data_IF_646712418551
#
_entry.id   IF_646712418551
#
_cell.length_a   1.000
_cell.length_b   1.000
_cell.length_c   1.000
_cell.angle_alpha   90.00
_cell.angle_beta   90.00
_cell.angle_gamma   90.00
#
_symmetry.space_group_name_H-M   'P 1'
#
loop_
_entity.id
_entity.type
_entity.pdbx_description
1 polymer ?
#
# COMPACT_ATOMS: atom_id res chain seq x y z
N UNK A 1 -73.69 -3.63 -0.74
CA UNK A 1 -72.24 -4.02 -1.02
C UNK A 1 -72.38 -4.64 0.67
N UNK A 2 -71.84 -5.67 0.83
CA UNK A 2 -71.63 -6.59 2.39
C UNK A 2 -70.77 -5.84 3.06
N UNK A 3 -71.15 -5.34 4.67
CA UNK A 3 -69.97 -5.52 5.05
C UNK A 3 -68.59 -6.22 5.15
N UNK A 4 -69.01 -7.09 4.56
CA UNK A 4 -67.36 -8.30 5.09
C UNK A 4 -66.92 -8.23 3.46
N UNK A 5 -67.71 -7.65 2.79
CA UNK A 5 -67.10 -7.38 1.60
C UNK A 5 -65.83 -6.04 1.51
N UNK A 6 -66.77 -5.00 1.98
CA UNK A 6 -65.62 -4.17 2.25
C UNK A 6 -64.35 -3.91 3.64
N UNK A 7 -64.30 -4.87 4.40
CA UNK A 7 -63.35 -4.96 5.09
C UNK A 7 -62.16 -5.89 4.60
N UNK A 8 -62.70 -7.45 3.60
CA UNK A 8 -62.23 -8.19 2.18
C UNK A 8 -61.36 -7.34 2.05
N UNK A 9 -61.81 -5.62 1.43
CA UNK A 9 -61.53 -5.35 0.25
C UNK A 9 -59.70 -4.33 1.19
N UNK A 10 -60.36 -3.48 2.15
CA UNK A 10 -59.26 -2.91 2.85
C UNK A 10 -58.39 -3.38 3.00
N UNK A 11 -58.86 -5.07 4.01
CA UNK A 11 -57.18 -5.75 4.64
C UNK A 11 -56.55 -6.49 3.37
N UNK A 12 -57.26 -6.28 2.19
CA UNK A 12 -56.24 -7.03 0.83
C UNK A 12 -55.58 -5.33 0.49
N UNK A 13 -56.16 -4.74 0.67
CA UNK A 13 -55.57 -3.39 0.23
C UNK A 13 -54.15 -2.97 1.71
N UNK A 14 -54.73 -3.13 2.66
CA UNK A 14 -53.44 -3.30 3.28
C UNK A 14 -52.49 -4.32 3.50
N UNK A 15 -52.74 -5.49 2.63
CA UNK A 15 -51.84 -6.36 2.60
C UNK A 15 -51.10 -6.27 1.41
N UNK A 16 -51.44 -5.72 0.26
CA UNK A 16 -50.70 -4.99 -1.15
C UNK A 16 -49.80 -4.20 -0.28
N UNK A 17 -50.34 -2.79 0.26
CA UNK A 17 -49.55 -1.70 0.82
C UNK A 17 -47.80 -2.38 1.93
N UNK A 18 -48.48 -3.37 2.44
CA UNK A 18 -47.06 -3.85 3.66
C UNK A 18 -46.28 -4.54 2.27
N UNK A 19 -46.74 -5.49 1.32
CA UNK A 19 -45.71 -6.00 0.37
C UNK A 19 -45.13 -4.73 -0.60
N UNK A 20 -45.69 -4.11 -1.15
CA UNK A 20 -44.85 -2.48 -1.61
C UNK A 20 -44.11 -2.10 -0.78
N UNK A 21 -44.11 -1.51 0.75
CA UNK A 21 -43.37 -1.77 1.35
C UNK A 21 -42.19 -2.00 1.56
N UNK A 22 -42.05 -3.37 1.66
CA UNK A 22 -41.23 -4.49 1.40
C UNK A 22 -40.26 -4.72 0.11
N UNK A 23 -41.24 -4.40 -0.82
CA UNK A 23 -40.40 -4.27 -2.09
C UNK A 23 -39.75 -3.30 -1.53
N UNK A 24 -40.06 -1.73 -1.84
CA UNK A 24 -38.97 -1.30 -1.51
C UNK A 24 -37.80 -0.56 -0.63
N UNK A 25 -37.84 -1.70 0.83
CA UNK A 25 -37.34 -1.83 1.33
C UNK A 25 -36.27 -2.48 0.65
N UNK A 26 -36.47 -3.50 0.52
CA UNK A 26 -35.41 -4.31 -0.39
C UNK A 26 -34.90 -4.15 -1.55
N UNK A 27 -35.12 -2.80 -2.44
CA UNK A 27 -34.65 -2.34 -3.70
C UNK A 27 -33.38 -1.36 -2.98
N UNK A 28 -33.95 -0.45 -1.52
CA UNK A 28 -32.89 0.37 -1.19
C UNK A 28 -31.63 -0.44 -0.72
N UNK A 29 -32.48 -1.82 -0.23
CA UNK A 29 -31.08 -2.41 0.39
C UNK A 29 -30.09 -2.93 -0.78
N UNK A 30 -30.77 -3.36 -1.78
CA UNK A 30 -29.80 -3.40 -3.18
C UNK A 30 -29.29 -2.81 -3.67
N UNK A 31 -29.61 -1.58 -3.67
CA UNK A 31 -29.42 -0.07 -4.23
C UNK A 31 -27.88 0.32 -3.11
N UNK A 32 -28.12 0.42 -1.92
CA UNK A 32 -26.96 0.58 -1.17
C UNK A 32 -25.89 -0.33 -1.09
N UNK A 33 -26.01 -1.71 -1.16
CA UNK A 33 -25.08 -3.01 -1.60
C UNK A 33 -24.04 -2.46 -3.08
N UNK A 34 -25.02 -2.22 -3.80
CA UNK A 34 -24.12 -2.19 -5.26
C UNK A 34 -23.28 -0.47 -4.99
N UNK A 35 -23.51 0.47 -4.07
CA UNK A 35 -22.85 1.66 -4.09
C UNK A 35 -21.69 1.20 -3.40
N UNK A 36 -21.93 0.22 -2.23
CA UNK A 36 -20.69 -0.43 -1.52
C UNK A 36 -19.33 -0.76 -2.13
N UNK A 37 -20.19 -1.77 -3.26
CA UNK A 37 -19.04 -2.59 -4.15
C UNK A 37 -18.96 -1.34 -5.43
N UNK A 38 -19.79 -0.26 -5.56
CA UNK A 38 -18.77 0.65 -6.23
C UNK A 38 -17.72 1.46 -5.62
N UNK A 39 -17.55 1.86 -4.15
CA UNK A 39 -17.03 2.31 -3.42
C UNK A 39 -15.47 1.25 -3.24
N UNK A 40 -15.91 0.23 -3.41
CA UNK A 40 -14.50 -0.75 -3.21
C UNK A 40 -13.76 -0.82 -4.26
N UNK A 41 -14.43 -1.10 -5.71
CA UNK A 41 -13.68 -0.71 -6.89
C UNK A 41 -12.80 0.25 -7.00
N UNK A 42 -13.67 2.01 -6.59
CA UNK A 42 -13.26 2.61 -7.01
C UNK A 42 -12.14 2.55 -6.28
N UNK A 43 -12.21 2.52 -4.55
CA UNK A 43 -11.15 2.40 -4.32
C UNK A 43 -9.89 1.48 -4.30
N UNK A 44 -10.19 0.50 -4.45
CA UNK A 44 -9.11 -0.70 -5.08
C UNK A 44 -8.18 -0.12 -6.42
N UNK A 45 -8.97 0.62 -7.09
CA UNK A 45 -8.55 1.04 -8.31
C UNK A 45 -7.59 2.28 -8.31
N UNK A 46 -7.99 2.92 -7.57
CA UNK A 46 -7.10 4.42 -7.15
C UNK A 46 -5.97 3.51 -6.34
N UNK A 47 -6.05 2.83 -5.22
CA UNK A 47 -4.66 2.21 -4.67
C UNK A 47 -3.72 1.58 -5.77
N UNK A 48 -4.37 0.86 -6.67
CA UNK A 48 -3.23 -0.07 -7.86
C UNK A 48 -2.94 1.19 -8.55
N UNK A 49 -3.66 2.59 -9.11
CA UNK A 49 -2.85 3.32 -10.01
C UNK A 49 -2.24 4.14 -9.87
N UNK A 50 -2.19 4.46 -8.01
CA UNK A 50 -1.12 5.32 -7.62
C UNK A 50 0.27 4.19 -7.32
N UNK A 51 -0.03 3.05 -6.97
CA UNK A 51 1.24 2.44 -6.37
C UNK A 51 1.85 2.21 -7.70
N UNK A 52 1.23 2.21 -9.37
CA UNK A 52 1.78 1.58 -10.62
C UNK A 52 2.07 2.88 -10.59
N UNK A 53 1.91 3.87 -10.87
CA UNK A 53 2.35 5.67 -11.08
C UNK A 53 3.52 5.82 -10.34
N UNK A 54 3.97 5.39 -9.09
CA UNK A 54 5.34 5.34 -8.66
C UNK A 54 6.28 4.33 -9.24
N UNK A 55 6.12 3.42 -9.53
CA UNK A 55 7.00 2.67 -10.23
C UNK A 55 7.10 2.74 -11.52
N UNK A 56 6.12 3.55 -12.37
CA UNK A 56 6.54 3.98 -13.64
C UNK A 56 7.02 5.38 -13.95
N UNK A 57 7.14 6.30 -12.70
CA UNK A 57 8.37 7.04 -12.89
C UNK A 57 9.80 6.31 -12.63
N UNK A 58 9.64 5.17 -12.54
CA UNK A 58 11.32 4.70 -12.71
C UNK A 58 11.53 3.69 -13.59
N UNK A 59 10.59 3.55 -14.56
CA UNK A 59 10.81 3.25 -16.41
C UNK A 59 11.56 3.46 -17.02
N UNK A 60 12.31 3.43 -18.07
CA UNK A 60 13.15 4.14 -18.93
C UNK A 60 13.02 5.47 -19.21
N UNK A 61 12.04 5.83 -19.46
CA UNK A 61 10.98 7.04 -19.73
C UNK A 61 10.54 8.17 -18.85
N UNK A 62 11.18 7.49 -17.25
CA UNK A 62 10.61 8.51 -15.79
C UNK A 62 11.51 9.46 -16.19
N UNK A 63 11.24 10.82 -15.41
CA UNK A 63 12.07 11.53 -15.06
C UNK A 63 12.78 11.72 -13.52
N UNK A 64 12.90 10.58 -13.17
CA UNK A 64 13.92 10.49 -12.01
C UNK A 64 14.80 10.08 -12.27
N UNK A 65 16.03 11.03 -12.11
CA UNK A 65 17.56 9.93 -12.49
C UNK A 65 18.48 11.24 -10.96
N UNK A 66 19.59 11.12 -10.76
CA UNK A 66 20.43 11.46 -10.07
C UNK A 66 20.31 12.42 -8.84
N UNK A 67 19.25 11.01 -8.27
CA UNK A 67 18.85 12.01 -7.08
C UNK A 67 19.75 11.87 -5.71
N UNK A 68 19.75 12.45 -5.04
CA UNK A 68 20.89 12.66 -4.15
C UNK A 68 20.53 11.25 -2.31
N UNK A 69 19.24 11.35 -2.37
CA UNK A 69 18.61 10.21 -1.59
C UNK A 69 17.36 9.33 -1.88
N UNK A 70 17.78 7.63 -1.80
CA UNK A 70 17.06 7.05 -2.14
C UNK A 70 16.48 6.52 -0.56
N UNK A 71 14.98 6.88 -0.43
CA UNK A 71 14.73 6.12 0.75
C UNK A 71 13.52 5.26 0.46
N UNK A 72 13.82 3.99 1.58
CA UNK A 72 12.93 2.56 0.92
C UNK A 72 13.22 1.72 2.33
N UNK A 73 11.68 1.60 2.70
CA UNK A 73 11.20 0.85 4.07
C UNK A 73 9.75 1.28 4.60
N UNK A 74 9.56 1.24 5.64
CA UNK A 74 8.24 1.52 6.53
C UNK A 74 7.92 2.76 6.79
N UNK A 75 7.02 3.34 6.22
CA UNK A 75 6.23 4.96 6.62
C UNK A 75 7.20 5.79 7.25
N UNK A 76 7.92 6.77 7.30
CA UNK A 76 8.63 7.59 7.95
C UNK A 76 8.24 9.42 7.84
N UNK A 77 8.83 10.06 8.38
CA UNK A 77 8.77 11.53 8.43
C UNK A 77 9.97 11.97 7.25
N UNK A 78 9.81 11.67 5.56
CA UNK A 78 11.34 12.37 5.43
C UNK A 78 11.64 13.16 5.31
N UNK A 79 11.35 14.20 5.90
CA UNK A 79 12.07 15.53 6.37
C UNK A 79 12.97 15.74 7.50
N UNK A 80 12.09 14.65 8.58
CA UNK A 80 13.10 14.15 9.73
C UNK A 80 14.51 13.71 9.09
N UNK A 81 14.61 13.24 8.51
CA UNK A 81 16.21 12.31 7.43
C UNK A 81 17.07 13.15 6.28
N UNK A 82 16.39 14.10 5.71
CA UNK A 82 17.21 14.27 4.77
C UNK A 82 16.71 16.24 4.94
N UNK A 83 18.23 16.76 4.36
CA UNK A 83 18.16 18.29 4.18
C UNK A 83 16.70 18.62 3.33
N UNK A 84 17.08 20.06 3.83
CA UNK A 84 15.97 20.96 3.04
C UNK A 84 16.35 21.04 1.34
N UNK A 85 15.64 20.86 0.68
CA UNK A 85 16.51 21.43 -0.84
C UNK A 85 17.10 19.59 -1.48
N UNK A 86 17.25 18.92 -1.11
CA UNK A 86 17.78 17.80 -1.59
C UNK A 86 16.71 17.24 -1.95
N UNK A 87 17.15 16.40 -3.60
CA UNK A 87 16.80 15.24 -4.50
C UNK A 87 16.47 14.11 -3.63
N UNK A 88 14.94 13.60 -3.69
CA UNK A 88 14.96 12.51 -2.55
C UNK A 88 13.72 11.63 -3.49
N UNK A 89 13.91 10.42 -3.61
CA UNK A 89 13.46 9.28 -4.37
C UNK A 89 12.59 8.43 -3.12
N UNK A 90 11.49 8.23 -2.90
CA UNK A 90 10.72 7.48 -1.54
C UNK A 90 9.80 6.09 -2.28
N UNK A 91 10.51 5.37 -1.37
CA UNK A 91 9.76 4.00 -1.55
C UNK A 91 9.68 3.58 -0.09
N UNK A 92 7.73 3.60 -0.06
CA UNK A 92 7.75 3.16 1.08
C UNK A 92 6.67 2.68 1.18
N UNK A 93 6.05 1.61 2.21
CA UNK A 93 5.26 0.38 2.23
C UNK A 93 5.24 0.06 3.95
N UNK A 94 3.81 -0.02 4.19
CA UNK A 94 3.55 0.22 5.51
C UNK A 94 4.13 -1.63 5.61
N UNK A 95 4.70 -1.77 7.06
CA UNK A 95 5.44 -3.65 7.57
C UNK A 95 5.89 -3.82 6.38
N UNK A 96 6.76 -3.11 5.40
CA UNK A 96 7.90 -3.33 4.79
C UNK A 96 8.92 -4.47 5.55
N UNK A 97 9.74 -5.37 5.10
CA UNK A 97 10.57 -6.34 5.40
C UNK A 97 12.03 -5.80 4.89
N UNK A 98 12.96 -6.23 6.05
CA UNK A 98 14.11 -5.80 5.59
C UNK A 98 14.66 -6.33 4.11
N UNK A 99 13.84 -8.02 4.10
CA UNK A 99 14.28 -8.54 2.75
C UNK A 99 13.66 -7.85 1.39
N UNK A 100 12.60 -7.35 1.52
CA UNK A 100 11.85 -6.47 0.31
C UNK A 100 12.88 -5.05 0.26
N UNK A 101 13.12 -5.01 0.93
CA UNK A 101 14.04 -3.40 0.63
C UNK A 101 15.23 -3.56 0.42
N UNK A 102 15.73 -4.81 0.33
CA UNK A 102 17.04 -5.59 -0.15
C UNK A 102 16.93 -5.31 -1.89
N UNK A 103 15.75 -6.16 -2.02
CA UNK A 103 15.59 -6.66 -3.26
C UNK A 103 14.88 -5.27 -4.43
N UNK A 104 14.11 -4.24 -3.39
CA UNK A 104 14.17 -3.39 -4.30
C UNK A 104 15.48 -2.26 -4.31
N UNK A 105 16.26 -2.36 -3.52
CA UNK A 105 17.42 -1.57 -3.74
C UNK A 105 18.45 -2.07 -4.33
N UNK A 106 18.49 -3.32 -4.79
CA UNK A 106 18.94 -3.91 -6.22
C UNK A 106 18.53 -3.90 -7.63
N UNK A 107 17.12 -3.41 -7.90
CA UNK A 107 16.61 -2.73 -8.47
C UNK A 107 16.37 -1.14 -8.71
N UNK A 108 16.73 -0.82 -7.74
CA UNK A 108 16.79 1.18 -8.16
C UNK A 108 17.65 1.68 -7.64
N UNK A 109 18.89 1.37 -7.12
CA UNK A 109 20.38 2.05 -6.71
C UNK A 109 20.69 2.91 -8.11
N UNK A 110 20.44 2.48 -9.42
CA UNK A 110 20.68 3.08 -10.70
C UNK A 110 20.61 4.34 -10.47
N UNK A 111 19.21 4.88 -9.94
CA UNK A 111 18.82 6.54 -9.98
C UNK A 111 19.68 7.68 -9.10
N UNK A 112 20.12 7.14 -8.23
CA UNK A 112 21.33 7.54 -7.52
C UNK A 112 22.29 8.39 -8.26
N UNK A 113 22.88 9.50 -7.63
CA UNK A 113 23.88 10.09 -8.30
C UNK A 113 25.02 9.54 -7.59
N UNK A 114 26.51 9.56 -8.19
CA UNK A 114 27.33 9.25 -7.57
C UNK A 114 27.47 8.99 -6.15
N UNK A 115 28.05 8.94 -4.89
CA UNK A 115 27.77 8.84 -3.60
C UNK A 115 26.67 9.37 -2.81
N UNK A 116 25.55 9.23 -4.10
CA UNK A 116 24.41 9.22 -2.92
C UNK A 116 23.81 8.49 -1.56
N UNK A 117 22.91 8.84 -1.00
CA UNK A 117 22.51 7.86 0.33
C UNK A 117 21.55 7.12 -0.24
N UNK A 118 21.90 5.96 0.28
CA UNK A 118 20.16 4.90 0.87
C UNK A 118 20.01 4.74 1.85
N UNK A 119 19.24 5.49 2.58
CA UNK A 119 18.50 4.81 3.58
C UNK A 119 17.13 3.90 3.88
N UNK A 120 17.45 3.32 4.80
CA UNK A 120 16.97 1.87 4.56
C UNK A 120 15.73 2.05 6.57
N UNK A 121 14.64 2.30 6.24
CA UNK A 121 13.72 2.03 7.39
C UNK A 121 12.97 0.84 7.74
N UNK A 122 13.29 0.00 8.67
CA UNK A 122 12.20 -1.15 9.32
C UNK A 122 11.51 -1.12 10.65
N UNK A 123 10.28 -1.49 10.48
CA UNK A 123 9.71 -1.94 11.52
C UNK A 123 10.55 -2.91 12.64
N UNK A 124 10.66 -2.60 14.13
CA UNK A 124 11.24 -3.60 14.72
C UNK A 124 10.50 -5.01 14.56
N UNK A 125 11.17 -6.39 14.22
CA UNK A 125 11.07 -7.17 13.95
C UNK A 125 10.94 -7.70 12.31
N UNK A 126 10.66 -6.73 11.56
CA UNK A 126 10.04 -7.00 10.61
C UNK A 126 11.57 -7.51 9.25
N UNK A 127 12.32 -8.63 9.59
CA UNK A 127 13.23 -9.15 8.99
C UNK A 127 12.67 -9.55 7.19
N UNK A 128 11.50 -10.18 7.23
CA UNK A 128 11.67 -11.52 6.23
C UNK A 128 10.40 -11.42 5.46
N UNK A 129 10.06 -11.49 4.49
CA UNK A 129 8.70 -11.63 4.30
C UNK A 129 8.56 -10.97 3.22
N UNK A 130 7.27 -10.96 1.86
CA UNK A 130 6.85 -9.65 0.98
C UNK A 130 5.72 -9.68 1.12
N UNK A 131 4.98 -8.62 0.66
CA UNK A 131 3.96 -8.15 0.67
C UNK A 131 3.38 -8.26 -0.85
N UNK A 132 2.42 -7.85 -1.06
CA UNK A 132 1.48 -7.59 -2.65
C UNK A 132 2.13 -6.42 -3.02
N UNK A 133 2.30 -5.13 -1.81
CA UNK A 133 2.54 -3.91 -2.86
C UNK A 133 4.60 -3.95 -3.12
N UNK A 134 5.53 -4.98 -3.12
CA UNK A 134 6.94 -5.20 -3.40
C UNK A 134 6.77 -5.84 -4.27
N UNK A 135 5.67 -6.32 -4.68
CA UNK A 135 6.16 -6.92 -6.15
C UNK A 135 5.94 -5.93 -7.23
N UNK A 136 5.23 -4.83 -7.40
CA UNK A 136 5.41 -4.00 -8.33
C UNK A 136 6.99 -3.44 -8.72
N UNK A 137 7.57 -3.69 -7.87
CA UNK A 137 8.98 -3.16 -7.85
C UNK A 137 10.24 -4.33 -8.66
N UNK A 138 9.95 -5.41 -8.58
CA UNK A 138 10.37 -6.58 -8.75
C UNK A 138 10.04 -7.19 -10.94
N UNK A 139 11.31 -7.24 -11.04
CA UNK A 139 11.17 -7.91 -12.42
C UNK A 139 10.48 -9.46 -12.38
N UNK A 140 10.05 -9.74 -13.47
CA UNK A 140 8.83 -10.82 -13.49
C UNK A 140 10.06 -12.18 -13.04
N UNK A 141 11.20 -12.07 -13.31
CA UNK A 141 12.53 -13.18 -13.21
C UNK A 141 12.35 -13.41 -11.45
N UNK A 142 12.77 -12.14 -10.82
CA UNK A 142 13.03 -12.26 -9.38
C UNK A 142 11.35 -12.43 -8.86
N UNK A 143 10.54 -12.50 -9.77
CA UNK A 143 8.77 -12.84 -8.84
C UNK A 143 8.68 -14.28 -9.23
N UNK A 144 9.63 -15.33 -10.16
CA UNK A 144 9.63 -16.21 -10.19
C UNK A 144 10.80 -17.12 -9.40
N UNK A 145 12.19 -16.68 -9.26
CA UNK A 145 12.75 -17.35 -8.56
C UNK A 145 11.88 -16.69 -6.70
N UNK A 146 11.87 -16.34 -6.64
CA UNK A 146 11.00 -15.73 -5.21
C UNK A 146 9.51 -16.47 -5.27
N UNK A 147 8.84 -17.21 -5.46
CA UNK A 147 7.52 -17.86 -5.27
C UNK A 147 6.26 -16.99 -5.74
N UNK A 148 6.91 -15.24 -5.93
CA UNK A 148 5.71 -14.61 -5.71
C UNK A 148 4.92 -14.43 -6.82
N UNK A 149 4.36 -15.46 -7.40
CA UNK A 149 3.42 -14.88 -8.22
C UNK A 149 1.78 -14.97 -8.23
N UNK A 150 1.61 -15.77 -6.69
CA UNK A 150 0.20 -15.05 -6.39
C UNK A 150 0.35 -14.48 -6.15
N UNK A 151 1.12 -13.26 -5.04
CA UNK A 151 1.24 -12.08 -4.59
C UNK A 151 1.46 -10.81 -5.90
N UNK A 152 1.76 -11.37 -6.95
CA UNK A 152 1.85 -10.54 -8.66
C UNK A 152 -0.07 -9.71 -8.68
N UNK A 153 -0.02 -11.45 -8.70
CA UNK A 153 -1.44 -11.27 -8.83
C UNK A 153 -2.66 -10.53 -8.06
N UNK A 154 -2.31 -11.08 -6.09
CA UNK A 154 -3.07 -9.92 -5.63
C UNK A 154 -2.99 -8.52 -5.75
N UNK A 155 -1.86 -8.12 -6.29
CA UNK A 155 -1.34 -6.62 -6.28
C UNK A 155 -2.25 -6.20 -7.29
N UNK A 156 -3.40 -6.21 -7.72
CA UNK A 156 -4.53 -5.88 -8.62
C UNK A 156 -5.13 -5.81 -8.15
N UNK A 157 -5.43 -6.23 -6.72
CA UNK A 157 -6.48 -6.22 -5.70
C UNK A 157 -6.27 -5.92 -4.54
N UNK A 158 -5.47 -4.82 -3.87
CA UNK A 158 -4.86 -4.42 -2.71
C UNK A 158 -5.42 -4.60 -1.70
N UNK A 159 -6.42 -3.98 -1.80
CA UNK A 159 -7.60 -3.87 -0.96
C UNK A 159 -7.93 -5.21 -0.19
N UNK A 160 -8.15 -6.50 -1.10
CA UNK A 160 -8.48 -7.62 -1.09
C UNK A 160 -7.16 -8.26 -0.27
N UNK A 161 -6.45 -8.22 -0.46
CA UNK A 161 -4.91 -8.60 -0.41
C UNK A 161 -4.50 -8.55 0.90
N UNK A 162 -3.92 -7.50 1.21
CA UNK A 162 -3.60 -6.72 2.39
C UNK A 162 -4.32 -5.74 2.84
N UNK A 163 -5.82 -5.78 3.29
CA UNK A 163 -6.91 -4.76 3.68
C UNK A 163 -6.32 -3.50 4.58
N UNK A 164 -5.73 -4.23 5.67
CA UNK A 164 -5.39 -3.11 6.67
C UNK A 164 -3.94 -2.57 6.20
N UNK A 165 -3.08 -2.76 5.57
CA UNK A 165 -1.91 -2.10 5.29
C UNK A 165 -2.55 -1.22 3.89
N UNK A 166 -3.27 -1.52 2.96
CA UNK A 166 -4.18 -0.29 2.34
C UNK A 166 -4.53 0.13 2.33
N UNK A 167 -5.24 0.20 3.59
CA UNK A 167 -5.91 1.42 4.13
C UNK A 167 -4.72 2.28 4.83
N UNK A 168 -3.95 2.08 5.59
CA UNK A 168 -2.49 2.63 5.63
C UNK A 168 -2.25 3.74 5.06
N UNK A 169 -1.71 2.95 3.41
CA UNK A 169 -1.23 3.31 2.19
C UNK A 169 -2.01 4.50 1.74
N UNK A 170 -3.72 4.62 1.85
CA UNK A 170 -4.39 5.61 1.46
C UNK A 170 -4.55 6.90 2.30
N UNK A 171 -4.72 6.47 3.68
CA UNK A 171 -4.92 7.30 4.85
C UNK A 171 -3.24 8.58 4.79
N UNK A 172 -2.52 7.70 4.33
CA UNK A 172 -0.70 8.25 4.16
C UNK A 172 -0.86 8.74 6.17
N UNK A 173 -1.33 7.60 6.91
CA UNK A 173 -1.00 7.44 8.01
C UNK A 173 0.47 7.48 8.28
N UNK A 174 1.15 9.09 8.63
CA UNK A 174 2.61 9.24 8.38
C UNK A 174 2.99 9.10 9.97
N UNK A 175 3.91 8.33 10.14
CA UNK A 175 4.18 7.92 11.15
C UNK A 175 4.75 9.26 12.31
N UNK A 176 4.38 10.40 11.90
CA UNK A 176 4.80 11.69 12.59
C UNK A 176 4.33 11.41 14.35
N UNK A 177 6.41 11.16 14.41
CA UNK A 177 5.72 10.87 16.40
C UNK A 177 6.63 10.05 16.78
N UNK A 178 6.70 8.53 15.66
CA UNK A 178 7.31 7.18 16.36
C UNK A 178 8.82 7.61 16.67
N UNK A 179 9.64 6.61 17.37
CA UNK A 179 10.90 6.68 17.59
C UNK A 179 11.58 6.23 16.77
N UNK A 180 12.48 6.95 15.64
CA UNK A 180 13.56 6.41 15.05
C UNK A 180 14.75 6.08 15.49
N UNK A 181 15.33 5.27 15.48
CA UNK A 181 16.47 5.08 15.99
C UNK A 181 18.26 4.66 15.11
N UNK A 182 18.86 5.39 14.64
CA UNK A 182 20.00 4.73 13.55
C UNK A 182 20.53 3.62 14.25
N UNK A 183 20.77 2.69 14.05
CA UNK A 183 20.79 1.36 14.11
C UNK A 183 22.20 0.61 12.85
N UNK A 184 22.82 -0.48 13.56
CA UNK A 184 23.78 -0.79 12.82
C UNK A 184 22.65 -1.80 12.02
N UNK A 185 22.73 -1.97 10.61
CA UNK A 185 21.74 -2.77 9.69
C UNK A 185 21.84 -4.46 10.41
N UNK A 186 20.68 -5.03 10.29
CA UNK A 186 20.75 -6.71 10.69
C UNK A 186 21.47 -7.44 9.61
N UNK A 187 21.06 -7.11 8.26
CA UNK A 187 21.50 -7.72 7.57
C UNK A 187 22.92 -6.92 6.41
N UNK A 188 24.06 -7.94 6.79
CA UNK A 188 25.35 -7.29 6.49
C UNK A 188 25.48 -7.14 4.93
N UNK A 189 24.84 -8.06 4.19
CA UNK A 189 24.79 -7.85 3.06
C UNK A 189 24.14 -6.56 1.93
N UNK A 190 23.39 -5.89 2.61
CA UNK A 190 22.85 -4.50 2.06
C UNK A 190 23.69 -3.08 2.13
N UNK A 191 24.83 -3.07 3.55
CA UNK A 191 25.88 -2.44 3.32
C UNK A 191 27.12 -2.75 2.43
N UNK A 192 27.22 -3.64 2.39
CA UNK A 192 28.34 -4.17 1.74
C UNK A 192 28.04 -4.51 0.12
N UNK A 193 26.54 -4.58 -0.60
CA UNK A 193 26.45 -3.78 -1.07
C UNK A 193 26.51 -2.22 -2.14
N UNK A 194 25.94 -1.67 -1.04
CA UNK A 194 26.67 -0.12 -1.05
C UNK A 194 27.59 0.26 -1.29
N UNK A 195 28.57 0.01 -0.23
CA UNK A 195 29.90 0.38 -0.13
C UNK A 195 31.03 -0.48 -1.52
N UNK A 196 30.40 -1.27 -1.91
CA UNK A 196 30.72 -2.03 -3.22
C UNK A 196 30.21 -0.54 -4.62
N UNK A 197 29.51 -0.33 -4.49
CA UNK A 197 29.09 0.85 -5.32
C UNK A 197 29.34 2.52 -5.14
N UNK A 198 30.14 2.72 -4.10
CA UNK A 198 30.49 3.97 -3.61
C UNK A 198 29.27 4.66 -3.25
N UNK A 199 28.30 3.96 -2.58
CA UNK A 199 27.27 4.26 -1.80
C UNK A 199 27.42 4.76 -0.13
N UNK A 200 26.48 5.69 0.02
CA UNK A 200 26.56 6.22 1.56
C UNK A 200 25.06 5.00 1.91
N UNK A 201 25.23 4.91 3.12
CA UNK A 201 23.94 3.79 3.55
C UNK A 201 23.48 4.28 5.07
N UNK A 202 22.18 4.15 5.50
CA UNK A 202 21.66 4.78 6.77
C UNK A 202 21.04 3.45 6.93
N UNK A 203 20.39 2.97 8.22
CA UNK A 203 19.74 1.94 8.86
C UNK A 203 18.83 2.72 9.77
N UNK A 204 17.98 3.00 9.86
CA UNK A 204 17.30 3.26 11.13
C UNK A 204 15.71 2.36 11.28
N UNK A 205 16.04 2.07 12.52
CA UNK A 205 14.61 1.39 13.32
C UNK A 205 13.81 1.61 13.70
N UNK A 206 12.42 1.14 13.27
CA UNK A 206 11.15 2.45 13.82
C UNK A 206 10.54 1.37 14.99
N UNK A 207 10.05 1.93 16.22
CA UNK A 207 9.46 1.48 16.72
C UNK A 207 7.95 1.63 16.78
N UNK A 208 7.53 0.68 17.05
CA UNK A 208 5.80 0.38 17.03
C UNK A 208 5.44 1.23 18.23
N UNK A 209 4.75 2.09 18.24
CA UNK A 209 4.11 3.47 18.73
C UNK A 209 3.52 2.33 20.22
N UNK A 210 4.21 2.19 21.14
CA UNK A 210 3.33 1.10 22.61
C UNK A 210 1.98 1.94 22.51
N UNK A 211 0.77 1.13 22.49
CA UNK A 211 -0.45 1.45 22.93
C UNK A 211 -0.36 1.62 24.39
#
# INVERSE_FOLDING_TARGET
MSRLLKLLMIGGCLWVFILVICFIKHLWFLFAVLILIGIYIAVNFALYKKLKNNVNQMNATGTIRNVDFLIIGEYIDVHSLVDDGSSVFVILSPERSLQASKEILRHTFSILRDGGTVIITSPKGALNGYTCFDTMWFHDITIKRLGLKIKKLLNKFPLFAEPVKSICLLMRADNKGKKINEMLCPDSEIPKFCSKRGLNFKYYQIEKRSK
#
